data_IF_166413902852
#
_entry.id   IF_166413902852
#
_cell.length_a   1.000
_cell.length_b   1.000
_cell.length_c   1.000
_cell.angle_alpha   90.00
_cell.angle_beta   90.00
_cell.angle_gamma   90.00
#
_symmetry.space_group_name_H-M   'P 1'
#
loop_
_entity.id
_entity.type
_entity.pdbx_description
1 polymer ?
#
# COMPACT_ATOMS: atom_id res chain seq x y z
N UNK A 1 8.06 -9.58 30.77
CA UNK A 1 7.04 -10.34 30.19
C UNK A 1 7.80 -10.86 29.03
N UNK A 2 7.51 -12.06 29.02
CA UNK A 2 8.21 -12.61 27.53
C UNK A 2 6.51 -12.40 26.67
N UNK A 3 7.19 -11.93 25.35
CA UNK A 3 6.23 -11.34 24.27
C UNK A 3 5.50 -12.55 23.44
N UNK A 4 4.00 -12.60 23.34
CA UNK A 4 3.20 -13.76 22.94
C UNK A 4 3.97 -14.24 21.68
N UNK A 5 3.83 -15.67 21.53
CA UNK A 5 4.14 -15.91 20.24
C UNK A 5 3.35 -16.12 19.14
N UNK A 6 3.13 -15.54 17.80
CA UNK A 6 1.92 -15.55 16.78
C UNK A 6 2.11 -16.89 16.08
N UNK A 7 1.11 -18.08 15.95
CA UNK A 7 0.45 -18.98 15.48
C UNK A 7 -0.11 -18.35 14.31
N UNK A 8 0.42 -18.88 13.40
CA UNK A 8 -0.41 -19.15 11.71
C UNK A 8 -1.76 -20.01 12.21
N UNK A 9 -2.69 -19.67 12.35
CA UNK A 9 -3.92 -20.56 12.16
C UNK A 9 -4.65 -20.47 10.91
N UNK A 10 -4.78 -19.00 10.10
CA UNK A 10 -5.66 -18.80 8.50
C UNK A 10 -4.73 -18.22 7.74
N UNK A 11 -5.21 -18.53 6.66
CA UNK A 11 -4.36 -17.58 5.84
C UNK A 11 -4.56 -16.12 5.80
N UNK A 12 -3.39 -15.55 5.40
CA UNK A 12 -2.68 -14.14 5.61
C UNK A 12 -2.71 -13.29 4.67
N UNK A 13 -4.01 -12.45 4.49
CA UNK A 13 -4.31 -11.81 3.42
C UNK A 13 -3.66 -9.79 4.07
N UNK A 14 -2.92 -9.08 2.91
CA UNK A 14 -2.89 -7.68 3.08
C UNK A 14 -3.87 -6.98 2.52
N UNK A 15 -4.59 -6.27 3.46
CA UNK A 15 -5.51 -5.37 2.63
C UNK A 15 -5.29 -3.95 3.15
N UNK A 16 -6.30 -2.49 2.42
CA UNK A 16 -6.42 -1.77 3.38
C UNK A 16 -7.21 -0.50 2.41
N UNK A 17 -7.76 0.29 3.30
CA UNK A 17 -8.32 1.38 2.76
C UNK A 17 -7.43 2.24 2.03
N UNK A 18 -8.36 2.76 1.02
CA UNK A 18 -7.74 4.25 0.12
C UNK A 18 -9.30 4.98 -0.48
N UNK A 19 -8.76 6.14 -1.01
CA UNK A 19 -9.64 6.90 -1.07
C UNK A 19 -9.24 8.58 -1.00
N UNK A 20 -10.52 8.87 -1.18
CA UNK A 20 -10.49 10.93 -1.12
C UNK A 20 -10.10 10.74 0.06
N UNK A 21 -9.64 12.05 0.90
CA UNK A 21 -9.69 12.69 1.86
C UNK A 21 -11.17 13.01 2.78
N UNK A 22 -11.33 12.71 3.99
CA UNK A 22 -12.36 12.90 4.69
C UNK A 22 -13.68 12.15 4.00
N UNK A 23 -13.66 11.06 3.40
CA UNK A 23 -14.57 10.31 2.38
C UNK A 23 -14.59 8.67 4.11
N UNK A 24 -14.25 9.11 4.77
CA UNK A 24 -13.69 8.40 6.34
C UNK A 24 -13.48 6.96 6.07
N UNK A 25 -11.99 6.70 5.45
CA UNK A 25 -11.12 5.31 5.38
C UNK A 25 -10.84 5.04 6.68
N UNK A 26 -10.09 6.01 8.12
CA UNK A 26 -9.78 5.60 8.96
C UNK A 26 -11.08 5.33 10.17
N UNK A 27 -12.29 5.56 9.87
CA UNK A 27 -13.61 5.70 10.52
C UNK A 27 -13.98 4.51 9.85
N UNK A 28 -13.53 3.90 8.54
CA UNK A 28 -14.02 2.51 8.27
C UNK A 28 -13.33 1.66 8.93
N UNK A 29 -12.09 1.94 8.99
CA UNK A 29 -11.20 1.09 9.59
C UNK A 29 -11.25 0.50 11.03
N UNK A 30 -11.81 1.88 12.09
CA UNK A 30 -11.71 1.53 13.35
C UNK A 30 -13.09 0.98 13.72
N UNK A 31 -14.58 1.15 12.64
CA UNK A 31 -15.91 0.45 12.74
C UNK A 31 -15.29 -0.87 11.78
N UNK A 32 -14.33 -1.59 10.84
CA UNK A 32 -14.18 -2.55 11.08
C UNK A 32 -14.12 -3.93 12.33
N UNK A 33 -12.83 -3.00 12.97
CA UNK A 33 -12.06 -3.13 14.22
C UNK A 33 -13.16 -3.56 15.64
N UNK A 34 -14.15 -2.21 15.59
CA UNK A 34 -15.45 -2.49 16.42
C UNK A 34 -16.31 -3.84 16.44
N UNK A 35 -16.82 -3.79 15.19
CA UNK A 35 -17.47 -4.98 14.86
C UNK A 35 -17.00 -6.20 15.07
N UNK A 36 -16.04 -6.55 14.56
CA UNK A 36 -15.42 -7.62 14.71
C UNK A 36 -14.46 -8.00 16.32
N UNK A 37 -14.39 -6.64 16.75
CA UNK A 37 -14.12 -6.93 17.87
C UNK A 37 -15.34 -7.81 19.08
N UNK A 38 -16.73 -7.81 18.61
CA UNK A 38 -18.05 -7.76 19.29
C UNK A 38 -17.83 -9.66 18.97
N UNK A 39 -17.10 -9.99 17.95
CA UNK A 39 -17.05 -11.20 17.38
C UNK A 39 -16.00 -12.11 18.19
N UNK A 40 -14.93 -10.99 19.07
CA UNK A 40 -13.70 -11.86 19.84
C UNK A 40 -12.38 -11.90 18.30
N UNK A 41 -12.86 -11.09 17.09
CA UNK A 41 -12.09 -11.60 16.17
C UNK A 41 -11.07 -10.47 16.09
N UNK A 42 -11.16 -9.29 16.51
CA UNK A 42 -10.41 -8.33 17.00
C UNK A 42 -10.15 -7.34 18.32
N UNK A 43 -8.88 -6.69 18.61
CA UNK A 43 -8.64 -5.74 18.88
C UNK A 43 -9.19 -4.48 18.50
N UNK A 44 -10.42 -3.45 19.44
CA UNK A 44 -11.30 -2.52 19.08
C UNK A 44 -9.71 -1.12 19.06
N UNK A 45 -9.76 0.10 17.87
CA UNK A 45 -8.90 0.10 17.79
C UNK A 45 -9.65 1.69 17.45
N UNK A 46 -9.92 2.29 17.95
CA UNK A 46 -10.34 4.11 18.27
C UNK A 46 -9.95 4.92 16.84
N UNK A 47 -10.76 5.63 16.04
CA UNK A 47 -10.18 6.56 15.67
C UNK A 47 -8.27 7.15 15.68
N UNK A 48 -8.78 7.62 17.08
CA UNK A 48 -7.55 8.11 17.51
C UNK A 48 -6.01 7.63 18.16
N UNK A 49 -6.81 5.91 18.18
CA UNK A 49 -5.39 5.19 17.99
C UNK A 49 -4.84 4.76 16.83
N UNK A 50 -5.71 5.10 15.72
CA UNK A 50 -5.32 4.55 14.38
C UNK A 50 -4.28 5.93 13.89
N UNK A 51 -5.28 7.24 13.74
CA UNK A 51 -4.54 8.14 13.89
C UNK A 51 -4.09 8.95 14.99
N UNK A 52 -2.53 8.36 15.39
CA UNK A 52 -2.20 8.21 16.62
C UNK A 52 -0.78 9.56 16.58
N UNK A 53 -0.34 10.04 15.59
CA UNK A 53 0.52 11.24 15.69
C UNK A 53 0.49 12.07 16.34
N UNK A 54 0.77 13.49 16.88
CA UNK A 54 0.05 14.46 17.41
C UNK A 54 -0.13 15.24 16.23
N UNK A 55 0.39 15.69 15.15
CA UNK A 55 0.13 16.08 13.84
C UNK A 55 -1.07 15.49 12.94
N UNK A 56 -1.17 14.60 13.16
CA UNK A 56 -2.70 13.82 12.51
C UNK A 56 -3.88 14.04 13.30
N UNK A 57 -3.64 14.26 14.82
CA UNK A 57 -4.61 14.47 15.43
C UNK A 57 -4.75 15.79 15.90
N UNK A 58 -4.00 16.60 15.50
CA UNK A 58 -3.95 18.78 15.50
C UNK A 58 -4.88 18.55 13.75
N UNK A 59 -4.48 18.06 12.73
CA UNK A 59 -5.21 18.34 11.20
C UNK A 59 -6.34 17.70 11.03
N UNK A 60 -6.62 16.45 11.75
CA UNK A 60 -7.81 15.48 11.37
C UNK A 60 -7.71 14.65 10.03
N UNK A 61 -5.88 14.24 9.74
CA UNK A 61 -5.87 13.54 8.81
C UNK A 61 -4.91 12.54 8.97
N UNK A 62 -5.31 11.50 8.04
CA UNK A 62 -4.19 10.52 8.00
C UNK A 62 -2.91 10.94 6.92
N UNK A 63 -1.14 11.27 7.95
CA UNK A 63 -0.34 11.11 7.57
C UNK A 63 0.90 10.37 7.09
N UNK A 64 0.49 9.12 7.89
CA UNK A 64 1.58 8.44 8.06
C UNK A 64 0.61 7.16 7.60
N UNK A 65 1.04 5.66 7.14
CA UNK A 65 0.28 4.48 7.03
C UNK A 65 0.07 3.71 8.73
N UNK A 66 -1.57 3.35 8.72
CA UNK A 66 -1.44 2.95 9.98
C UNK A 66 -1.72 1.05 9.79
N UNK A 67 -0.96 0.11 10.80
CA UNK A 67 -1.23 -0.87 10.78
C UNK A 67 -2.05 -1.94 11.76
N UNK A 68 -3.23 -2.04 10.91
CA UNK A 68 -4.28 -2.81 12.15
C UNK A 68 -4.08 -4.38 12.12
N UNK A 69 -4.53 -5.32 12.99
CA UNK A 69 -4.41 -6.46 12.96
C UNK A 69 -5.80 -7.08 13.51
N UNK A 70 -6.41 -8.06 12.64
CA UNK A 70 -7.52 -8.83 13.01
C UNK A 70 -7.75 -9.57 12.26
N UNK A 71 -9.04 -10.63 12.35
CA UNK A 71 -9.11 -11.78 11.71
C UNK A 71 -10.99 -12.03 11.50
N UNK A 72 -10.82 -12.60 10.86
CA UNK A 72 -12.56 -13.27 10.35
C UNK A 72 -12.28 -15.05 10.72
N UNK A 73 -13.49 -15.17 10.64
CA UNK A 73 -13.86 -17.09 10.40
C UNK A 73 -12.73 -17.51 9.74
N UNK A 74 -12.26 -16.78 8.67
CA UNK A 74 -11.62 -18.07 7.58
C UNK A 74 -10.17 -17.16 7.02
N UNK A 75 -10.27 -15.94 7.83
CA UNK A 75 -8.55 -15.20 7.61
C UNK A 75 -8.46 -14.42 8.48
N UNK A 76 -6.89 -14.54 8.42
CA UNK A 76 -6.00 -13.44 9.12
C UNK A 76 -5.95 -12.15 8.49
N UNK A 77 -6.00 -10.96 8.70
CA UNK A 77 -5.21 -9.19 8.10
C UNK A 77 -5.02 -9.13 8.71
N UNK A 78 -4.01 -8.79 7.93
CA UNK A 78 -3.37 -6.91 7.93
C UNK A 78 -3.84 -6.11 7.56
N UNK A 79 -4.16 -4.98 8.42
CA UNK A 79 -5.33 -3.61 7.23
C UNK A 79 -4.10 -2.20 7.41
N UNK A 80 -3.80 -2.01 6.27
CA UNK A 80 -3.14 -0.55 5.67
C UNK A 80 -4.02 0.44 6.00
N UNK A 81 -4.18 1.42 6.75
CA UNK A 81 -4.76 2.52 6.78
C UNK A 81 -3.99 3.90 5.91
N UNK A 82 -4.17 3.98 5.09
CA UNK A 82 -3.99 5.14 3.82
C UNK A 82 -3.99 6.39 3.79
N UNK A 83 -3.14 7.31 4.12
CA UNK A 83 -3.80 8.57 3.91
C UNK A 83 -4.04 9.09 2.44
N UNK A 84 -5.47 9.94 2.42
CA UNK A 84 -6.02 10.58 1.77
C UNK A 84 -5.49 11.58 0.98
N UNK A 85 -4.75 12.27 1.53
CA UNK A 85 -4.45 14.17 1.04
C UNK A 85 -3.08 13.49 0.69
N UNK A 86 -3.30 14.41 -1.19
CA UNK A 86 -2.50 14.97 -1.98
C UNK A 86 -1.23 14.56 -1.69
N UNK A 87 -0.90 15.88 -0.20
CA UNK A 87 0.53 15.64 0.09
C UNK A 87 1.22 14.86 0.70
N UNK A 88 0.48 13.63 0.86
CA UNK A 88 1.07 12.24 1.25
C UNK A 88 0.97 10.90 0.49
N UNK A 89 0.87 11.44 -0.52
CA UNK A 89 0.51 10.40 -1.76
C UNK A 89 1.36 9.37 -2.04
N UNK A 90 3.32 9.80 -1.55
CA UNK A 90 4.19 8.76 -1.69
C UNK A 90 3.58 7.83 -0.25
N UNK A 91 3.13 8.34 0.91
CA UNK A 91 3.07 7.36 1.95
C UNK A 91 2.29 6.35 1.37
N UNK A 92 0.94 6.70 0.72
CA UNK A 92 -0.56 5.96 0.41
C UNK A 92 0.25 5.12 -1.00
N UNK A 93 0.83 5.48 -1.90
CA UNK A 93 1.63 4.60 -2.44
C UNK A 93 2.66 3.50 -1.85
N UNK A 94 3.07 3.84 -0.86
CA UNK A 94 3.95 3.04 0.07
C UNK A 94 2.77 1.24 0.64
N UNK A 95 1.94 2.39 1.32
CA UNK A 95 0.96 1.63 1.62
C UNK A 95 0.33 0.42 0.82
N UNK A 96 -0.29 0.94 -0.39
CA UNK A 96 -0.79 0.30 -1.40
C UNK A 96 0.22 -0.90 -2.00
N UNK A 97 1.19 -0.77 -2.31
CA UNK A 97 2.20 -1.96 -2.58
C UNK A 97 2.08 -2.68 -1.56
N UNK A 98 2.21 -2.81 -0.65
CA UNK A 98 1.88 -4.00 0.49
C UNK A 98 0.41 -4.70 -0.15
N UNK A 99 -0.47 -4.41 -0.45
CA UNK A 99 -1.90 -4.64 -0.07
C UNK A 99 -1.99 -6.04 -1.51
N UNK A 100 -2.63 -6.79 -0.83
CA UNK A 100 -2.97 -8.09 -1.79
C UNK A 100 -4.85 -7.58 -2.50
N UNK A 101 -5.53 -6.47 -1.69
CA UNK A 101 -6.72 -5.61 -2.24
C UNK A 101 -6.82 -4.89 -1.43
N UNK A 102 -7.86 -4.13 -2.22
CA UNK A 102 -8.06 -2.91 -0.83
C UNK A 102 -9.57 -2.30 -0.87
N UNK A 103 -10.13 -1.80 0.28
CA UNK A 103 -10.91 -1.13 0.06
C UNK A 103 -10.92 0.29 -0.65
N UNK A 104 -11.79 0.43 -1.49
CA UNK A 104 -12.03 1.89 -1.74
C UNK A 104 -13.52 2.69 -1.03
N UNK A 105 -12.60 3.58 0.10
CA UNK A 105 -13.90 4.10 0.36
C UNK A 105 -14.02 5.41 -0.16
N UNK A 106 -15.36 5.48 -0.94
CA UNK A 106 -16.07 6.76 -1.29
C UNK A 106 -17.17 7.53 -0.73
N UNK A 107 -17.76 8.87 -0.27
CA UNK A 107 -18.34 9.40 0.53
C UNK A 107 -19.82 9.49 -0.26
N UNK A 108 -20.97 8.73 -0.20
CA UNK A 108 -22.21 8.39 -1.07
C UNK A 108 -22.75 10.07 -1.14
N UNK A 109 -22.61 10.90 -0.25
CA UNK A 109 -22.78 12.42 -0.63
C UNK A 109 -21.99 12.76 -1.82
N UNK A 110 -20.64 12.91 -1.67
CA UNK A 110 -19.37 13.58 -2.37
C UNK A 110 -19.84 12.95 -3.91
N UNK A 111 -19.38 11.72 -3.89
CA UNK A 111 -19.18 11.34 -4.97
C UNK A 111 -17.77 10.73 -4.98
N UNK A 112 -17.56 10.31 -6.10
CA UNK A 112 -16.10 9.66 -6.87
C UNK A 112 -15.08 11.35 -6.82
N UNK A 113 -13.92 11.77 -5.87
CA UNK A 113 -13.63 13.08 -5.79
C UNK A 113 -11.77 13.20 -6.90
N UNK A 114 -10.90 14.26 -7.04
CA UNK A 114 -10.08 13.88 -7.42
C UNK A 114 -8.71 12.75 -6.92
N UNK A 115 -8.60 12.87 -5.60
CA UNK A 115 -7.95 11.44 -5.10
C UNK A 115 -8.47 9.98 -4.83
N UNK A 116 -9.93 9.86 -5.25
CA UNK A 116 -10.32 8.82 -5.88
C UNK A 116 -9.66 8.76 -6.49
N UNK A 117 -10.04 8.78 -8.25
CA UNK A 117 -9.07 8.40 -9.48
C UNK A 117 -7.63 8.64 -9.01
N UNK A 118 -7.25 8.74 -8.56
CA UNK A 118 -5.13 8.94 -8.17
C UNK A 118 -5.23 7.55 -7.41
N UNK A 119 -6.13 7.76 -6.68
CA UNK A 119 -5.72 6.30 -5.58
C UNK A 119 -5.49 4.99 -6.56
N UNK A 120 -6.92 5.03 -7.20
CA UNK A 120 -7.42 3.78 -8.19
C UNK A 120 -6.33 3.44 -9.05
N UNK A 121 -5.57 4.81 -9.79
CA UNK A 121 -4.39 4.43 -10.70
C UNK A 121 -3.28 4.20 -10.09
N UNK A 122 -2.91 4.54 -9.02
CA UNK A 122 -2.07 4.18 -7.98
C UNK A 122 -1.74 2.83 -7.49
N UNK A 123 -2.67 2.72 -7.51
CA UNK A 123 -3.27 1.13 -6.62
C UNK A 123 -2.95 0.04 -7.69
N UNK A 124 -3.46 0.33 -8.83
CA UNK A 124 -3.57 -0.33 -10.22
C UNK A 124 -1.64 -0.46 -10.53
N UNK A 125 -1.38 0.70 -10.46
CA UNK A 125 0.37 0.53 -10.99
C UNK A 125 1.24 -0.35 -10.00
N UNK A 126 0.83 0.01 -8.54
CA UNK A 126 1.36 -0.63 -7.43
C UNK A 126 1.49 -2.36 -7.54
N UNK A 127 0.22 -2.49 -8.19
CA UNK A 127 0.04 -4.16 -8.57
C UNK A 127 -1.12 -4.62 -7.80
N UNK A 128 -1.93 -3.63 -7.15
CA UNK A 128 -3.41 -4.16 -6.37
C UNK A 128 -4.42 -4.55 -7.88
N UNK A 129 -4.49 -5.83 -7.21
CA UNK A 129 -5.66 -6.73 -8.63
C UNK A 129 -7.09 -6.38 -8.56
N UNK A 130 -7.41 -6.60 -6.94
CA UNK A 130 -8.25 -6.89 -6.52
C UNK A 130 -9.52 -5.43 -5.74
N UNK A 131 -10.67 -4.81 -6.42
CA UNK A 131 -11.35 -3.62 -5.25
C UNK A 131 -12.29 -3.96 -4.36
N UNK A 132 -12.68 -3.88 -3.37
CA UNK A 132 -14.26 -3.46 -2.83
C UNK A 132 -14.41 -2.46 -2.71
N UNK A 133 -15.84 -1.60 -2.87
CA UNK A 133 -16.04 -0.67 -2.89
C UNK A 133 -17.14 -0.11 -1.28
N UNK A 134 -16.65 0.61 -0.64
CA UNK A 134 -17.36 0.60 0.69
C UNK A 134 -18.28 2.43 0.09
N UNK A 135 -19.34 2.63 0.31
CA UNK A 135 -20.00 3.79 -0.48
C UNK A 135 -20.70 4.32 1.34
N UNK A 136 -19.29 5.00 1.72
CA UNK A 136 -19.67 5.42 3.43
C UNK A 136 -20.38 6.69 3.23
N UNK A 137 -21.07 7.22 4.27
CA UNK A 137 -21.69 8.39 4.57
C UNK A 137 -23.31 8.29 4.10
N UNK A 138 -24.01 6.96 3.65
CA UNK A 138 -25.29 6.73 3.33
C UNK A 138 -26.00 7.39 4.09
N UNK A 139 -25.95 7.50 5.39
CA UNK A 139 -26.77 8.66 6.70
C UNK A 139 -27.39 9.77 5.92
N UNK A 140 -25.95 9.78 5.10
CA UNK A 140 -26.46 12.00 4.72
C UNK A 140 -27.43 12.17 3.34
N UNK A 141 -27.48 10.48 2.53
CA UNK A 141 -28.37 10.53 1.60
C UNK A 141 -29.58 10.15 1.64
N UNK A 142 -30.66 11.19 1.39
CA UNK A 142 -32.30 10.48 2.17
C UNK A 142 -32.51 9.83 0.03
N UNK A 143 -32.15 10.24 -1.09
CA UNK A 143 -32.64 10.03 -2.25
C UNK A 143 -31.87 8.67 -2.43
N UNK A 144 -32.35 7.43 -2.68
CA UNK A 144 -31.62 6.27 -3.09
C UNK A 144 -31.01 6.29 -4.66
N UNK A 145 -31.81 7.49 -5.33
CA UNK A 145 -31.55 7.25 -6.85
C UNK A 145 -30.47 7.73 -6.92
N UNK A 146 -30.51 8.72 -5.79
CA UNK A 146 -28.32 9.45 -5.75
C UNK A 146 -27.18 8.76 -5.41
N UNK A 147 -28.11 7.60 -4.82
CA UNK A 147 -26.88 6.32 -3.95
C UNK A 147 -26.71 5.45 -5.19
N UNK A 148 -27.87 5.26 -6.10
CA UNK A 148 -27.85 4.73 -7.47
C UNK A 148 -25.93 4.94 -8.61
N UNK A 149 -26.45 6.66 -8.23
CA UNK A 149 -25.87 7.45 -9.37
C UNK A 149 -24.61 7.12 -8.87
N UNK A 150 -24.22 8.01 -7.68
CA UNK A 150 -22.83 7.43 -7.60
C UNK A 150 -22.35 6.26 -7.81
N UNK A 151 -23.20 5.03 -7.30
CA UNK A 151 -22.44 3.85 -7.47
C UNK A 151 -22.03 3.74 -9.09
N UNK A 152 -23.01 3.72 -9.66
CA UNK A 152 -22.87 3.93 -11.27
C UNK A 152 -21.11 4.44 -11.69
N UNK A 153 -21.38 5.42 -10.94
CA UNK A 153 -20.21 6.59 -11.59
C UNK A 153 -18.43 6.01 -11.00
N UNK A 154 -18.63 5.15 -9.58
CA UNK A 154 -17.23 4.71 -9.10
C UNK A 154 -17.51 3.27 -9.87
N UNK A 155 -18.42 2.20 -10.75
CA UNK A 155 -18.07 1.41 -11.55
C UNK A 155 -17.69 1.37 -12.61
N UNK A 156 -18.05 2.88 -13.05
CA UNK A 156 -17.61 3.48 -14.59
C UNK A 156 -16.04 3.88 -14.44
N UNK A 157 -15.48 4.58 -13.23
CA UNK A 157 -14.36 4.83 -13.10
C UNK A 157 -13.60 3.47 -12.89
N UNK A 158 -13.93 2.51 -11.64
CA UNK A 158 -13.02 1.76 -11.89
C UNK A 158 -12.98 0.70 -13.47
N UNK A 159 -13.83 0.67 -14.10
CA UNK A 159 -14.01 0.32 -15.40
C UNK A 159 -12.56 1.14 -16.50
N UNK A 160 -12.80 2.13 -16.46
CA UNK A 160 -11.76 3.10 -16.93
C UNK A 160 -10.81 2.69 -16.39
N UNK A 161 -10.23 2.30 -15.18
CA UNK A 161 -8.91 2.35 -14.52
C UNK A 161 -8.12 0.53 -14.96
N UNK A 162 -9.25 -0.19 -15.51
CA UNK A 162 -9.14 -1.32 -16.21
C UNK A 162 -9.42 -2.80 -15.19
N UNK A 163 -10.63 -2.15 -14.05
CA UNK A 163 -10.63 -3.19 -13.22
C UNK A 163 -12.27 -3.41 -13.60
N UNK A 164 -12.70 -4.74 -13.58
CA UNK A 164 -13.89 -4.93 -13.73
C UNK A 164 -15.01 -4.40 -12.90
N UNK A 165 -15.15 -2.98 -13.38
CA UNK A 165 -16.53 -2.38 -12.46
C UNK A 165 -17.54 -2.85 -11.94
N UNK A 166 -18.13 -3.66 -13.23
CA UNK A 166 -19.62 -3.99 -12.96
C UNK A 166 -19.29 -5.49 -12.19
N UNK A 167 -18.28 -5.83 -11.97
CA UNK A 167 -18.16 -7.41 -10.68
C UNK A 167 -17.90 -7.38 -9.37
N UNK A 168 -17.41 -5.57 -9.05
CA UNK A 168 -16.65 -5.69 -8.30
C UNK A 168 -17.79 -5.58 -6.97
N UNK A 169 -17.76 -6.10 -5.99
CA UNK A 169 -18.56 -5.41 -4.98
C UNK A 169 -18.85 -4.03 -4.41
N UNK A 170 -19.75 -3.72 -4.30
CA UNK A 170 -20.48 -2.45 -3.87
C UNK A 170 -21.07 -2.79 -2.43
N UNK A 171 -21.03 -2.25 -1.21
CA UNK A 171 -21.44 -2.35 -0.02
C UNK A 171 -21.93 -1.00 0.37
N UNK A 172 -23.01 -0.38 0.92
CA UNK A 172 -23.41 0.61 1.09
C UNK A 172 -23.68 0.80 2.56
N UNK A 173 -23.28 2.03 3.46
CA UNK A 173 -23.19 1.79 4.54
C UNK A 173 -22.81 3.21 5.14
N UNK A 174 -22.90 3.10 6.96
CA UNK A 174 -22.35 4.88 7.84
C UNK A 174 -21.27 3.72 8.49
N UNK A 175 -20.28 4.22 8.46
CA UNK A 175 -18.92 3.88 10.01
C UNK A 175 -19.47 4.61 10.61
N UNK A 176 -19.87 5.56 10.91
CA UNK A 176 -20.41 6.58 11.90
C UNK A 176 -20.80 6.29 12.88
N UNK A 177 -22.42 5.61 11.98
CA UNK A 177 -23.68 4.89 12.83
C UNK A 177 -22.76 3.84 13.40
N UNK A 178 -21.97 3.00 12.73
CA UNK A 178 -21.34 1.53 13.52
C UNK A 178 -20.60 2.38 14.35
N UNK A 179 -20.02 3.09 14.72
CA UNK A 179 -19.00 3.83 15.88
C UNK A 179 -19.94 4.52 17.03
N UNK A 180 -21.08 4.87 16.37
CA UNK A 180 -21.89 5.74 17.69
C UNK A 180 -23.05 4.22 18.57
N UNK A 181 -22.98 3.24 17.76
CA UNK A 181 -23.73 2.46 18.34
C UNK A 181 -23.27 1.92 19.52
N UNK A 182 -24.21 1.94 20.38
CA UNK A 182 -23.82 0.89 21.63
C UNK A 182 -24.57 -0.40 21.77
N UNK A 183 -24.59 -0.69 20.67
CA UNK A 183 -25.32 -2.21 20.86
C UNK A 183 -24.18 -3.42 20.94
N UNK A 184 -24.14 -4.35 21.84
CA UNK A 184 -23.21 -5.49 22.14
C UNK A 184 -23.97 -6.72 20.91
N UNK A 185 -25.00 -6.57 20.34
CA UNK A 185 -24.96 -7.67 19.30
C UNK A 185 -24.16 -7.39 18.38
N UNK A 186 -23.81 -8.24 18.02
CA UNK A 186 -22.90 -8.48 16.94
C UNK A 186 -24.25 -8.38 14.76
N UNK A 187 -25.46 -9.20 15.68
CA UNK A 187 -26.15 -8.55 14.63
C UNK A 187 -27.48 -7.39 14.54
N UNK A 188 -26.89 -6.69 14.90
CA UNK A 188 -27.79 -5.18 15.06
C UNK A 188 -27.80 -4.50 13.70
N UNK A 189 -28.70 -4.20 13.20
CA UNK A 189 -28.84 -3.85 12.00
C UNK A 189 -27.83 -2.71 11.78
N UNK A 190 -26.90 -1.48 12.54
CA UNK A 190 -25.64 -0.86 12.48
C UNK A 190 -24.81 -1.41 12.08
N UNK A 191 -24.80 -3.31 12.79
CA UNK A 191 -23.65 -3.55 11.85
C UNK A 191 -23.49 -4.06 10.36
N UNK A 192 -24.43 -4.19 9.99
CA UNK A 192 -24.79 -5.26 8.86
C UNK A 192 -24.22 -4.95 7.43
N UNK A 193 -23.94 -3.50 7.73
CA UNK A 193 -22.50 -3.08 6.36
C UNK A 193 -21.50 -3.58 6.67
N UNK A 194 -21.13 -3.34 7.76
CA UNK A 194 -19.31 -4.12 8.12
C UNK A 194 -19.63 -4.98 7.83
N UNK A 195 -20.52 -6.15 8.34
CA UNK A 195 -20.49 -7.35 8.34
C UNK A 195 -20.38 -7.92 7.09
N UNK A 196 -21.04 -7.22 5.93
CA UNK A 196 -21.63 -7.13 4.31
C UNK A 196 -20.01 -6.77 3.75
N UNK A 197 -19.61 -5.66 4.37
CA UNK A 197 -18.05 -5.62 3.58
C UNK A 197 -17.00 -6.77 4.05
N UNK A 198 -17.14 -7.05 4.88
CA UNK A 198 -15.74 -8.04 5.11
C UNK A 198 -16.43 -9.61 4.73
N UNK A 199 -17.53 -9.86 4.37
CA UNK A 199 -17.96 -11.28 3.57
C UNK A 199 -17.76 -11.08 2.54
N UNK A 200 -17.87 -9.92 1.83
CA UNK A 200 -17.24 -9.39 0.24
C UNK A 200 -15.96 -9.35 0.21
N UNK A 201 -15.08 -9.01 1.50
CA UNK A 201 -13.95 -9.26 1.23
C UNK A 201 -13.19 -10.23 1.32
N UNK A 202 -13.89 -11.14 2.09
CA UNK A 202 -13.34 -12.88 2.28
C UNK A 202 -13.47 -13.68 1.05
N UNK A 203 -14.93 -12.95 0.15
CA UNK A 203 -15.34 -14.04 -0.65
C UNK A 203 -14.81 -13.45 -1.86
N UNK A 204 -14.40 -11.71 -1.81
CA UNK A 204 -14.11 -11.46 -3.40
C UNK A 204 -12.62 -11.17 -3.84
N UNK A 205 -11.52 -11.01 -2.85
CA UNK A 205 -10.28 -10.91 -2.73
C UNK A 205 -9.93 -12.13 -2.34
N UNK A 206 -8.92 -13.03 -3.18
CA UNK A 206 -8.83 -14.11 -3.71
C UNK A 206 -7.46 -14.51 -2.27
N UNK A 207 -6.93 -15.72 -1.59
CA UNK A 207 -6.21 -15.74 -0.76
C UNK A 207 -5.16 -15.64 -2.37
N UNK A 208 -3.72 -14.55 -1.37
CA UNK A 208 -2.78 -14.74 -2.42
C UNK A 208 -1.58 -15.90 -2.36
N UNK A 209 -1.14 -16.08 -3.85
CA UNK A 209 -0.23 -17.47 -3.74
C UNK A 209 0.97 -16.18 -3.21
N UNK A 210 1.98 -16.82 -2.57
CA UNK A 210 2.90 -16.15 -2.21
C UNK A 210 4.27 -16.94 -2.00
N UNK A 211 5.41 -16.50 -2.94
CA UNK A 211 6.72 -17.03 -4.01
C UNK A 211 7.12 -16.56 -2.58
N UNK A 212 7.45 -18.23 -1.85
CA UNK A 212 8.38 -18.60 -0.25
C UNK A 212 9.45 -19.07 -0.81
N UNK A 213 9.33 -19.68 -2.20
CA UNK A 213 10.40 -20.49 -2.69
C UNK A 213 11.50 -19.58 -3.25
N UNK A 214 11.44 -18.32 -3.42
CA UNK A 214 12.19 -17.20 -3.95
C UNK A 214 13.41 -16.73 -2.58
N UNK A 215 14.94 -16.01 -3.13
CA UNK A 215 15.34 -15.61 -2.17
C UNK A 215 14.66 -14.56 -1.53
N UNK A 216 14.71 -14.65 -0.11
CA UNK A 216 14.19 -13.56 0.68
C UNK A 216 14.26 -11.73 0.11
N UNK A 217 13.31 -11.16 0.40
CA UNK A 217 13.48 -9.47 -0.05
C UNK A 217 12.17 -9.24 0.61
N UNK A 218 12.68 -7.80 1.45
CA UNK A 218 11.92 -7.21 2.24
C UNK A 218 11.95 -5.54 1.53
N UNK A 219 11.07 -4.83 1.28
CA UNK A 219 11.51 -3.15 0.96
C UNK A 219 11.01 -2.74 2.46
N UNK A 220 12.69 -1.59 2.74
CA UNK A 220 12.07 -0.77 3.97
C UNK A 220 11.56 0.25 3.74
N UNK A 221 10.18 0.45 4.61
CA UNK A 221 9.12 1.11 4.98
C UNK A 221 9.56 2.44 6.30
N UNK A 222 10.19 1.85 7.14
CA UNK A 222 10.48 2.72 8.21
C UNK A 222 11.63 1.83 9.00
N UNK A 223 12.14 2.88 9.86
CA UNK A 223 13.31 2.71 10.43
C UNK A 223 13.29 3.26 11.96
N UNK A 224 13.09 2.20 12.95
CA UNK A 224 13.23 3.32 14.20
C UNK A 224 14.21 2.14 15.56
N UNK A 225 14.67 2.77 16.16
CA UNK A 225 15.16 1.91 17.52
C UNK A 225 14.53 1.93 18.54
N UNK A 226 14.92 0.57 18.99
CA UNK A 226 14.28 0.34 20.54
C UNK A 226 15.09 0.48 21.57
N UNK A 227 15.15 1.12 22.51
CA UNK A 227 15.85 0.88 23.65
C UNK A 227 16.71 -0.33 24.23
N UNK A 228 17.59 -0.53 24.94
CA UNK A 228 17.72 -2.29 25.03
C UNK A 228 17.95 -2.85 23.81
N UNK A 229 17.37 -3.11 22.55
CA UNK A 229 17.30 -3.82 21.61
C UNK A 229 17.79 -3.72 20.22
N UNK A 230 18.03 -2.66 20.36
CA UNK A 230 18.87 -2.23 18.81
C UNK A 230 18.27 -1.66 17.20
N UNK A 231 18.35 -1.56 16.82
CA UNK A 231 17.31 -0.96 15.42
C UNK A 231 16.95 -2.13 14.66
N UNK A 232 15.14 -1.97 14.19
CA UNK A 232 14.56 -2.03 14.04
C UNK A 232 13.80 -1.95 12.65
N UNK A 233 14.13 -2.58 11.41
CA UNK A 233 13.37 -2.12 10.15
C UNK A 233 12.01 -2.77 9.88
N UNK A 234 11.50 -1.97 9.52
CA UNK A 234 10.06 -2.90 9.16
C UNK A 234 9.68 -2.53 7.82
N UNK A 235 8.73 -3.79 7.37
CA UNK A 235 8.19 -3.53 6.16
C UNK A 235 7.65 -4.81 5.81
N UNK A 236 7.09 -4.97 4.45
CA UNK A 236 6.10 -6.26 4.09
C UNK A 236 7.30 -7.17 3.36
N UNK A 237 7.57 -8.94 3.83
CA UNK A 237 7.64 -9.26 2.99
C UNK A 237 7.21 -9.20 1.47
N UNK A 238 8.38 -9.33 0.19
CA UNK A 238 7.56 -9.41 -1.01
C UNK A 238 7.95 -10.64 -1.80
N UNK A 239 9.10 -11.67 -1.24
CA UNK A 239 9.54 -12.58 -1.82
C UNK A 239 10.16 -13.47 -0.38
N UNK A 240 10.13 -14.71 -0.65
CA UNK A 240 10.93 -15.71 0.34
C UNK A 240 10.60 -15.74 1.49
N UNK A 241 11.71 -15.98 2.50
CA UNK A 241 11.36 -16.55 3.64
C UNK A 241 12.65 -15.75 4.87
N UNK A 242 12.56 -15.68 5.92
CA UNK A 242 13.45 -14.82 6.80
C UNK A 242 13.39 -16.02 8.22
N UNK A 243 14.55 -16.26 8.44
CA UNK A 243 14.57 -17.06 10.24
C UNK A 243 15.51 -16.16 10.90
N UNK A 244 14.95 -16.01 12.77
CA UNK A 244 15.93 -15.44 13.23
C UNK A 244 17.55 -15.95 13.38
N UNK A 245 18.44 -15.41 13.14
CA UNK A 245 20.00 -15.42 12.86
C UNK A 245 20.18 -15.93 11.66
N UNK A 246 19.13 -15.52 10.69
CA UNK A 246 20.20 -15.03 8.80
C UNK A 246 20.55 -14.47 8.82
N UNK A 247 21.88 -14.67 8.16
CA UNK A 247 22.14 -13.57 7.42
C UNK A 247 21.72 -12.88 6.25
N UNK A 248 21.48 -11.50 6.36
CA UNK A 248 20.71 -10.83 5.20
C UNK A 248 21.93 -9.19 4.91
N UNK A 249 21.05 -8.68 3.84
CA UNK A 249 22.44 -7.71 3.39
C UNK A 249 21.14 -6.77 2.75
N UNK A 250 21.32 -5.51 3.59
CA UNK A 250 20.65 -4.08 3.14
C UNK A 250 21.37 -3.37 2.07
N UNK A 251 20.52 -3.50 1.29
CA UNK A 251 20.65 -2.91 -0.94
C UNK A 251 20.05 -2.10 -0.69
N UNK A 252 21.15 -0.82 -1.41
CA UNK A 252 20.36 0.04 -2.53
C UNK A 252 20.73 1.38 -1.62
N UNK A 253 20.45 2.63 -2.39
CA UNK A 253 20.65 3.91 -1.45
C UNK A 253 22.37 4.47 -1.36
N UNK A 254 22.50 3.58 0.37
CA UNK A 254 24.17 3.24 0.31
C UNK A 254 24.57 1.80 0.30
N UNK A 255 26.09 2.14 0.40
CA UNK A 255 27.03 0.95 -0.02
C UNK A 255 26.12 -0.33 0.87
N UNK A 256 26.07 -1.22 0.55
CA UNK A 256 25.71 -2.17 0.84
C UNK A 256 26.49 -3.07 2.02
N UNK A 257 26.02 -3.23 2.82
CA UNK A 257 25.96 -4.09 4.33
C UNK A 257 25.42 -4.95 4.75
N UNK A 258 26.01 -6.25 5.02
CA UNK A 258 25.36 -7.22 5.45
C UNK A 258 25.45 -7.31 7.43
N UNK A 259 24.27 -7.89 7.20
CA UNK A 259 23.91 -7.91 8.95
C UNK A 259 23.27 -9.62 9.39
N UNK A 260 22.58 -9.72 10.88
CA UNK A 260 22.03 -11.03 11.54
C UNK A 260 20.97 -9.99 11.87
N UNK A 261 19.74 -11.09 11.03
CA UNK A 261 18.36 -10.77 12.13
C UNK A 261 18.38 -11.61 13.63
N UNK A 262 18.46 -11.03 14.34
CA UNK A 262 18.25 -10.83 15.83
C UNK A 262 17.20 -11.26 16.27
N UNK A 263 15.66 -11.15 15.85
CA UNK A 263 14.39 -11.00 16.44
C UNK A 263 13.37 -10.84 14.59
N UNK A 264 12.29 -11.51 14.79
CA UNK A 264 10.99 -11.08 13.99
C UNK A 264 9.68 -10.70 14.29
N UNK A 265 9.38 -9.60 14.46
CA UNK A 265 8.11 -9.44 15.35
C UNK A 265 7.24 -9.33 14.23
N UNK A 266 5.67 -9.55 14.43
CA UNK A 266 4.43 -8.94 13.72
C UNK A 266 3.31 -8.77 14.67
N UNK A 267 3.04 -7.44 14.83
CA UNK A 267 2.06 -6.81 15.52
C UNK A 267 2.40 -7.19 17.04
N UNK A 268 3.46 -6.95 17.56
CA UNK A 268 3.97 -7.22 18.58
C UNK A 268 4.43 -8.45 19.00
N UNK A 269 4.04 -9.82 18.29
CA UNK A 269 4.16 -10.91 18.34
C UNK A 269 5.66 -11.48 17.78
N UNK A 270 6.31 -12.68 18.71
CA UNK A 270 7.33 -12.90 17.89
C UNK A 270 7.09 -13.43 17.42
N UNK A 271 8.17 -13.84 15.97
CA UNK A 271 7.98 -15.02 14.94
C UNK A 271 9.25 -15.99 14.88
N UNK A 272 9.64 -17.24 14.74
CA UNK A 272 10.59 -17.56 14.64
C UNK A 272 10.97 -17.48 13.47
N UNK A 273 10.35 -17.32 12.39
CA UNK A 273 10.54 -17.01 10.62
C UNK A 273 9.33 -16.50 10.15
N UNK A 274 9.89 -15.45 9.43
CA UNK A 274 8.63 -14.69 8.48
C UNK A 274 8.94 -15.47 6.97
N UNK A 275 7.66 -14.72 6.52
CA UNK A 275 7.61 -15.75 4.42
C UNK A 275 6.72 -14.41 3.65
N UNK A 276 6.94 -14.47 2.64
CA UNK A 276 5.73 -13.55 1.65
C UNK A 276 4.77 -13.10 2.06
N UNK A 277 4.49 -12.16 2.09
CA UNK A 277 3.51 -11.16 2.41
C UNK A 277 3.02 -10.66 4.20
N UNK A 278 4.20 -11.37 4.95
CA UNK A 278 4.16 -10.57 6.34
C UNK A 278 4.18 -9.40 6.51
N UNK A 279 3.87 -8.90 7.63
CA UNK A 279 4.76 -7.36 7.60
C UNK A 279 5.07 -7.59 8.86
N UNK A 280 6.12 -7.48 9.03
CA UNK A 280 7.69 -7.71 9.99
C UNK A 280 8.42 -6.16 10.75
N UNK A 281 8.64 -6.18 11.52
CA UNK A 281 9.83 -5.46 12.21
C UNK A 281 11.11 -6.79 12.28
N UNK A 282 12.25 -6.82 11.49
CA UNK A 282 12.88 -7.27 11.91
C UNK A 282 14.02 -6.28 12.44
N UNK A 283 14.94 -7.30 13.35
CA UNK A 283 15.44 -6.45 14.55
C UNK A 283 17.00 -6.93 14.39
N UNK A 284 18.20 -6.03 13.82
CA UNK A 284 19.22 -6.13 13.05
C UNK A 284 20.23 -5.74 14.19
N UNK A 285 21.68 -6.67 14.02
CA UNK A 285 22.70 -7.18 14.69
C UNK A 285 24.08 -5.72 14.34
N UNK A 286 24.08 -5.04 15.04
CA UNK A 286 25.27 -4.16 14.87
C UNK A 286 25.24 -2.80 14.20
N UNK A 287 24.10 -2.89 13.56
CA UNK A 287 23.25 -1.57 12.75
C UNK A 287 22.72 -0.70 13.63
N UNK A 288 23.37 0.56 13.29
CA UNK A 288 23.04 2.02 13.41
C UNK A 288 21.90 2.37 12.81
N UNK A 289 20.39 3.15 13.92
CA UNK A 289 19.80 3.83 12.34
C UNK A 289 20.41 4.61 11.53
N UNK A 290 21.45 5.33 11.38
CA UNK A 290 21.77 5.97 10.56
C UNK A 290 22.61 5.40 9.43
N UNK A 291 22.56 4.13 9.59
CA UNK A 291 23.03 3.12 8.95
C UNK A 291 22.46 2.66 7.49
N UNK A 292 20.75 3.03 7.98
CA UNK A 292 19.68 2.09 7.25
C UNK A 292 18.66 3.58 7.13
N UNK A 293 18.07 3.40 5.83
CA UNK A 293 16.91 3.88 5.64
C UNK A 293 15.76 3.58 4.66
N UNK A 294 14.53 4.01 4.58
CA UNK A 294 13.72 3.91 4.23
C UNK A 294 13.97 3.97 2.83
N UNK A 295 13.40 2.81 1.93
CA UNK A 295 13.81 2.68 -0.01
C UNK A 295 14.68 1.96 0.28
N UNK A 296 15.79 1.71 1.33
CA UNK A 296 16.71 0.42 1.19
C UNK A 296 15.47 -0.96 1.17
N UNK A 297 15.81 -1.86 0.87
CA UNK A 297 15.86 -3.55 0.71
C UNK A 297 16.42 -4.43 1.63
N UNK A 298 16.34 -4.73 2.61
CA UNK A 298 16.43 -6.22 3.43
C UNK A 298 16.62 -7.24 2.62
N UNK A 299 17.55 -8.00 2.10
CA UNK A 299 17.62 -9.45 0.94
C UNK A 299 18.45 -10.64 1.27
N UNK A 300 18.29 -11.35 0.84
CA UNK A 300 19.33 -12.58 0.76
C UNK A 300 20.53 -12.09 0.82
N UNK A 301 21.77 -12.45 1.05
CA UNK A 301 23.04 -11.92 0.38
C UNK A 301 23.54 -12.30 -0.65
N UNK A 302 23.70 -11.08 -1.74
CA UNK A 302 23.75 -11.11 -3.11
C UNK A 302 22.81 -11.44 -4.11
N UNK A 303 21.12 -11.79 -3.73
CA UNK A 303 20.58 -11.92 -4.29
C UNK A 303 19.83 -11.02 -5.03
N UNK A 304 19.75 -9.47 -4.58
CA UNK A 304 19.71 -8.41 -5.82
C UNK A 304 20.69 -7.25 -5.39
N UNK A 305 21.01 -6.46 -6.23
CA UNK A 305 21.89 -5.11 -6.64
C UNK A 305 21.32 -4.12 -6.49
N UNK A 306 22.49 -3.17 -6.28
CA UNK A 306 21.81 -1.23 -6.66
C UNK A 306 22.40 -1.32 -7.94
N UNK A 307 21.42 -0.36 -8.71
CA UNK A 307 21.95 0.20 -9.96
C UNK A 307 21.02 1.56 -9.74
N UNK A 308 21.81 2.25 -11.39
CA UNK A 308 21.54 3.09 -11.51
C UNK A 308 21.00 3.54 -12.87
N UNK A 309 20.95 2.60 -13.81
CA UNK A 309 20.80 2.81 -15.53
C UNK A 309 20.46 1.29 -15.46
N UNK A 310 19.48 1.67 -16.24
CA UNK A 310 18.40 0.62 -16.86
C UNK A 310 17.45 0.97 -18.20
N UNK A 311 16.98 0.41 -18.54
CA UNK A 311 16.10 -0.02 -19.88
C UNK A 311 14.57 0.06 -19.06
N UNK A 312 13.63 0.67 -19.32
CA UNK A 312 12.20 0.10 -19.10
C UNK A 312 11.02 0.78 -20.48
N UNK A 313 10.03 0.21 -20.07
CA UNK A 313 9.08 0.39 -21.03
C UNK A 313 7.89 1.11 -20.30
N UNK A 314 7.48 2.56 -20.67
CA UNK A 314 7.30 3.21 -20.15
C UNK A 314 5.64 3.69 -20.88
N UNK A 315 4.40 3.65 -20.12
CA UNK A 315 3.27 4.14 -20.25
C UNK A 315 3.40 6.07 -19.84
N UNK A 316 3.16 7.11 -20.54
CA UNK A 316 3.26 8.50 -20.43
C UNK A 316 1.33 8.47 -20.72
N UNK A 317 0.71 9.47 -19.06
CA UNK A 317 -0.82 9.37 -18.69
C UNK A 317 -1.13 10.51 -19.54
N UNK A 318 -2.26 10.28 -19.88
CA UNK A 318 -2.61 11.51 -20.49
C UNK A 318 -3.35 12.41 -19.94
N UNK A 319 -4.04 13.62 -20.40
CA UNK A 319 -4.80 14.51 -19.77
C UNK A 319 -5.54 14.09 -18.83
N UNK A 320 -6.71 13.39 -19.62
CA UNK A 320 -7.70 12.83 -19.12
C UNK A 320 -7.61 11.78 -17.68
N UNK A 321 -6.66 11.13 -18.15
CA UNK A 321 -6.08 10.36 -16.92
C UNK A 321 -5.42 11.08 -15.70
N UNK A 322 -5.38 12.59 -15.44
CA UNK A 322 -4.78 13.26 -14.50
C UNK A 322 -3.14 13.49 -15.24
N UNK A 323 -2.62 12.81 -16.13
CA UNK A 323 -1.41 13.42 -16.14
C UNK A 323 -1.10 14.30 -17.10
N UNK A 324 0.12 14.25 -17.99
CA UNK A 324 0.25 15.12 -18.65
C UNK A 324 -0.33 15.77 -19.50
N UNK A 325 -0.18 17.20 -20.35
CA UNK A 325 -0.77 17.94 -21.37
C UNK A 325 0.20 18.27 -22.42
N UNK A 326 1.14 18.42 -22.41
CA UNK A 326 2.76 18.41 -23.19
C UNK A 326 3.49 17.44 -23.32
N UNK A 327 3.82 17.45 -24.20
CA UNK A 327 5.30 16.34 -24.36
C UNK A 327 6.50 16.35 -23.45
N UNK A 328 6.99 15.74 -23.63
CA UNK A 328 8.39 15.78 -22.89
C UNK A 328 10.01 15.38 -24.36
N UNK A 329 10.67 15.90 -23.83
CA UNK A 329 12.33 15.66 -24.61
C UNK A 329 13.29 14.85 -23.54
N UNK A 330 14.22 14.43 -24.65
CA UNK A 330 15.38 13.87 -23.99
C UNK A 330 16.11 14.42 -23.22
N UNK A 331 16.57 13.92 -21.98
CA UNK A 331 16.97 14.84 -20.81
C UNK A 331 16.38 15.44 -19.84
N UNK A 332 14.58 14.89 -19.71
CA UNK A 332 13.41 15.41 -18.81
C UNK A 332 13.90 14.65 -17.28
N UNK A 333 13.68 14.99 -16.18
CA UNK A 333 14.16 14.96 -14.84
C UNK A 333 13.04 14.80 -14.32
N UNK A 334 12.08 13.79 -14.08
CA UNK A 334 11.36 13.46 -13.06
C UNK A 334 11.44 12.59 -12.08
N UNK A 335 10.37 12.63 -11.07
CA UNK A 335 10.54 11.60 -9.98
C UNK A 335 10.08 9.70 -10.32
N UNK A 336 10.90 9.02 -9.75
CA UNK A 336 10.82 7.45 -10.14
C UNK A 336 10.28 7.28 -8.99
N UNK A 337 9.55 6.32 -8.96
CA UNK A 337 9.32 5.75 -7.12
C UNK A 337 8.83 4.12 -7.83
N UNK A 338 9.95 3.64 -7.05
CA UNK A 338 10.31 2.08 -6.69
C UNK A 338 9.67 1.53 -5.26
N UNK A 339 8.86 1.15 -5.22
CA UNK A 339 8.54 0.16 -3.84
C UNK A 339 8.21 1.11 -3.02
N UNK A 340 9.22 1.88 -1.67
CA UNK A 340 8.89 2.16 -0.92
C UNK A 340 9.59 3.74 -1.12
N UNK A 341 10.88 3.81 -2.43
CA UNK A 341 11.64 5.35 -2.33
C UNK A 341 10.93 5.96 -3.76
N UNK A 342 11.63 7.20 -3.89
CA UNK A 342 11.53 8.18 -4.62
C UNK A 342 12.80 8.20 -5.09
N UNK A 343 13.48 8.36 -6.33
CA UNK A 343 14.58 9.12 -7.08
C UNK A 343 14.37 9.44 -8.26
N UNK A 344 15.02 10.73 -8.31
CA UNK A 344 15.33 11.51 -9.46
C UNK A 344 15.92 10.99 -10.67
N UNK A 345 15.58 10.91 -11.65
CA UNK A 345 16.81 10.33 -12.66
C UNK A 345 16.35 11.18 -13.79
N UNK A 346 16.87 10.93 -15.06
CA UNK A 346 17.10 11.52 -16.09
C UNK A 346 16.58 10.45 -17.29
N UNK A 347 16.18 10.92 -17.66
CA UNK A 347 15.34 10.11 -19.41
C UNK A 347 15.94 9.96 -20.58
N UNK A 348 16.74 9.25 -21.10
CA UNK A 348 17.27 9.18 -22.31
C UNK A 348 16.17 8.23 -23.41
N UNK A 349 16.05 9.13 -24.55
CA UNK A 349 15.17 8.60 -25.66
C UNK A 349 15.84 7.75 -26.41
N UNK A 350 15.34 7.06 -27.10
CA UNK A 350 15.83 6.02 -28.09
C UNK A 350 16.58 6.65 -29.40
N UNK A 351 17.32 6.67 -29.99
CA UNK A 351 17.62 7.43 -31.32
C UNK A 351 17.07 7.59 -32.33
N UNK A 352 16.43 8.72 -32.71
CA UNK A 352 15.29 9.25 -33.77
C UNK A 352 14.02 9.15 -33.11
N UNK A 353 13.85 9.31 -31.33
CA UNK A 353 13.04 9.44 -31.15
C UNK A 353 12.91 11.50 -30.33
N UNK A 354 12.41 12.49 -30.88
CA UNK A 354 12.43 13.70 -30.69
C UNK A 354 11.94 13.85 -29.40
N UNK A 355 10.35 12.95 -28.84
CA UNK A 355 9.91 13.89 -27.59
C UNK A 355 8.72 12.27 -27.74
N UNK A 356 8.28 12.59 -26.75
CA UNK A 356 6.88 11.20 -26.10
C UNK A 356 5.82 12.47 -25.66
N UNK A 357 4.77 12.04 -26.08
CA UNK A 357 3.50 12.41 -26.30
C UNK A 357 2.68 11.78 -25.31
N UNK A 358 2.01 12.71 -24.54
CA UNK A 358 0.81 12.07 -23.33
C UNK A 358 0.05 10.84 -24.47
N UNK A 359 -0.07 9.42 -23.77
CA UNK A 359 -0.80 8.39 -24.59
C UNK A 359 0.32 7.23 -25.08
N UNK A 360 1.87 7.61 -24.96
CA UNK A 360 2.77 6.93 -25.77
C UNK A 360 3.07 5.82 -24.86
N UNK A 361 3.29 4.63 -25.67
CA UNK A 361 3.99 3.49 -24.69
C UNK A 361 5.84 3.58 -25.80
N UNK A 362 6.61 3.44 -25.01
CA UNK A 362 8.14 4.32 -25.37
C UNK A 362 9.02 3.41 -24.36
N UNK A 363 10.03 2.87 -25.23
CA UNK A 363 11.35 2.57 -24.62
C UNK A 363 12.05 3.27 -24.75
N UNK A 364 12.47 3.45 -23.26
CA UNK A 364 13.81 4.63 -22.79
C UNK A 364 14.53 4.02 -21.59
N UNK A 365 15.91 4.76 -21.56
CA UNK A 365 16.96 4.69 -20.71
C UNK A 365 16.68 5.71 -19.91
N UNK A 366 16.59 4.85 -18.65
CA UNK A 366 16.46 5.67 -17.26
C UNK A 366 18.21 5.85 -16.86
N UNK A 367 18.73 6.79 -16.27
CA UNK A 367 19.66 6.90 -15.07
C UNK A 367 19.22 7.84 -14.12
N UNK A 368 19.65 6.63 -13.17
CA UNK A 368 19.16 7.86 -11.60
C UNK A 368 20.11 8.23 -10.86
N UNK A 369 19.89 9.62 -10.23
CA UNK A 369 21.12 9.94 -9.36
C UNK A 369 21.43 9.35 -7.96
N UNK A 370 20.23 8.11 -8.02
CA UNK A 370 21.29 8.10 -6.50
C UNK A 370 20.95 6.19 -6.83
N UNK A 371 21.57 5.13 -6.30
CA UNK A 371 21.78 3.73 -6.73
C UNK A 371 20.90 2.90 -5.81
N UNK A 372 19.45 2.40 -6.38
CA UNK A 372 18.67 1.76 -5.58
C UNK A 372 18.40 0.19 -6.26
N UNK A 373 18.03 -0.72 -5.30
CA UNK A 373 17.74 -2.22 -5.78
C UNK A 373 16.61 -2.55 -6.69
N UNK A 374 17.33 -2.90 -7.85
CA UNK A 374 16.22 -2.84 -9.22
C UNK A 374 16.28 -3.90 -9.49
N UNK A 375 15.96 -4.60 -10.34
CA UNK A 375 15.77 -5.96 -11.10
C UNK A 375 14.91 -6.17 -12.28
N UNK A 376 14.72 -6.92 -13.60
CA UNK A 376 14.07 -6.95 -14.36
C UNK A 376 12.59 -7.39 -14.13
N UNK A 377 11.43 -6.32 -14.38
CA UNK A 377 10.34 -6.71 -14.41
C UNK A 377 9.52 -6.11 -13.19
N UNK A 378 10.16 -5.41 -12.45
CA UNK A 378 10.26 -4.30 -11.35
C UNK A 378 9.30 -3.09 -11.68
N UNK A 379 7.83 -2.85 -11.43
CA UNK A 379 7.01 -1.83 -12.03
C UNK A 379 7.89 -0.33 -11.30
N UNK A 380 7.28 0.17 -11.60
CA UNK A 380 7.15 2.00 -11.23
C UNK A 380 6.57 3.02 -11.73
N UNK A 381 6.64 4.02 -10.69
CA UNK A 381 5.40 5.39 -11.36
C UNK A 381 6.47 6.88 -11.74
N UNK A 382 6.46 7.12 -12.05
CA UNK A 382 6.72 8.64 -12.68
C UNK A 382 5.78 9.81 -12.57
N UNK A 383 6.40 10.45 -11.31
CA UNK A 383 5.58 11.64 -10.88
C UNK A 383 6.09 13.29 -11.35
N UNK A 384 5.59 14.19 -11.64
CA UNK A 384 6.21 15.72 -11.66
C UNK A 384 5.08 16.23 -11.20
N UNK A 385 5.40 17.27 -9.90
CA UNK A 385 4.60 18.48 -9.75
C UNK A 385 3.77 17.91 -8.79
N UNK A 386 4.00 16.67 -7.89
CA UNK A 386 2.88 16.50 -7.62
C UNK A 386 1.61 15.37 -8.11
N UNK A 387 1.96 15.38 -9.21
CA UNK A 387 1.03 14.18 -10.43
C UNK A 387 1.74 12.88 -10.78
N UNK A 388 1.01 12.26 -10.90
CA UNK A 388 1.81 10.83 -11.91
C UNK A 388 1.34 11.15 -13.24
N UNK A 389 2.68 11.11 -13.63
CA UNK A 389 2.55 11.44 -15.40
C UNK A 389 2.60 10.12 -16.32
N UNK A 390 3.51 9.17 -15.87
CA UNK A 390 3.14 7.83 -16.36
C UNK A 390 3.89 6.56 -15.62
N UNK A 391 3.69 5.30 -15.56
CA UNK A 391 4.39 4.31 -15.00
C UNK A 391 4.56 3.25 -15.77
N UNK A 392 5.61 2.25 -15.57
CA UNK A 392 6.64 1.90 -16.17
C UNK A 392 6.98 0.41 -15.63
N UNK A 393 7.99 0.02 -16.55
CA UNK A 393 8.85 -1.77 -15.76
C UNK A 393 9.97 -1.96 -16.48
N UNK A 394 10.92 -2.06 -15.44
CA UNK A 394 11.97 -2.38 -15.79
C UNK A 394 12.50 -3.37 -17.12
N UNK A 395 12.56 -3.29 -17.99
CA UNK A 395 13.12 -4.48 -19.39
C UNK A 395 14.62 -4.81 -19.13
N UNK A 396 15.85 -4.10 -18.63
CA UNK A 396 16.67 -4.55 -18.97
C UNK A 396 17.63 -3.43 -17.71
N UNK A 397 18.57 -3.92 -17.06
CA UNK A 397 19.82 -3.24 -16.14
C UNK A 397 20.75 -3.37 -16.99
N UNK A 398 21.15 -1.94 -17.14
CA UNK A 398 22.44 -1.78 -17.72
C UNK A 398 23.64 -0.90 -16.83
N UNK A 399 23.30 -0.55 -15.60
CA UNK A 399 24.24 -0.51 -14.21
C UNK A 399 23.94 -0.38 -13.25
#
# INVERSE_FOLDING_TARGET
MAKEKFVRSKPHVNIGTIGHVDHGKTTTTAAITKYLSLLGQAKYEAYDQIDGAPEERARGITINTAHVEYETANRHYAHVDCPGHADYVKNMITGAAQMDGAILVVSAADGPMPQTREHILLARQVGVKYIVVYLNKCDMVDDPELLELVEMEVRDLLSEYGFPGDEIPVIKGSSLKVLESTSTDPNAPEYQCIKELMDAVDTYIPTPARPIDKPFLMPIEDVMTITGRGTVVTGRVERGQVKVQDEVEIVGIKPSTKTIVTGVEMFKKTLDQAEAGDNIGALLRGVQRTDVERGQVLAKPGSIHPHTKFKAQVYVLTKDEGGRHTAFFNGYRPQFYFRTTDVTGVIELEAGTEMVMPGDNVDMTIELITPIAIENGLNFAIREGGRTVGSGVVSDIIE
#
